data_IF_010145142886
#
_entry.id   IF_010145142886
#
_cell.length_a   1.000
_cell.length_b   1.000
_cell.length_c   1.000
_cell.angle_alpha   90.00
_cell.angle_beta   90.00
_cell.angle_gamma   90.00
#
_symmetry.space_group_name_H-M   'P 1'
#
loop_
_entity.id
_entity.type
_entity.pdbx_description
1 polymer ?
#
# COMPACT_ATOMS: atom_id res chain seq x y z
N UNK A 1 4.60 -38.64 -13.17
CA UNK A 1 5.93 -39.24 -12.64
C UNK A 1 5.99 -39.51 -11.26
N UNK A 2 5.69 -38.65 -10.64
CA UNK A 2 5.64 -38.95 -9.22
C UNK A 2 4.62 -38.37 -8.41
N UNK A 3 3.90 -39.44 -9.26
CA UNK A 3 2.17 -39.06 -8.08
C UNK A 3 1.37 -38.04 -7.94
N UNK A 4 2.22 -36.47 -8.61
CA UNK A 4 1.47 -34.93 -8.07
C UNK A 4 -0.05 -35.14 -9.05
N UNK A 5 -0.87 -34.37 -8.47
CA UNK A 5 -2.33 -34.02 -9.25
C UNK A 5 -2.12 -32.57 -9.88
N UNK A 6 -1.07 -32.63 -10.98
CA UNK A 6 -0.72 -31.58 -11.94
C UNK A 6 -2.25 -30.61 -11.56
N UNK A 7 -3.24 -31.21 -12.37
CA UNK A 7 -4.52 -30.17 -12.69
C UNK A 7 -4.85 -29.44 -11.15
N UNK A 8 -4.55 -30.27 -10.02
CA UNK A 8 -5.31 -29.39 -8.92
C UNK A 8 -3.61 -28.15 -8.76
N UNK A 9 -2.85 -28.78 -8.64
CA UNK A 9 -1.54 -27.87 -8.34
C UNK A 9 -1.59 -26.35 -9.28
N UNK A 10 -1.99 -26.48 -10.43
CA UNK A 10 -2.30 -25.48 -11.29
C UNK A 10 -3.78 -24.90 -11.01
N UNK A 11 -4.54 -25.53 -10.79
CA UNK A 11 -5.46 -24.65 -9.80
C UNK A 11 -5.00 -24.06 -8.60
N UNK A 12 -4.90 -24.54 -8.02
CA UNK A 12 -4.29 -23.39 -6.83
C UNK A 12 -3.21 -22.34 -7.11
N UNK A 13 -2.42 -22.32 -7.53
CA UNK A 13 -1.46 -21.09 -8.50
C UNK A 13 -2.17 -20.29 -9.46
N UNK A 14 -3.43 -20.98 -10.00
CA UNK A 14 -3.94 -20.21 -10.85
C UNK A 14 -5.21 -19.10 -9.72
N UNK A 15 -5.41 -20.00 -8.57
CA UNK A 15 -5.93 -19.00 -8.01
C UNK A 15 -5.42 -18.06 -6.39
N UNK A 16 -4.18 -18.16 -6.59
CA UNK A 16 -3.41 -17.24 -5.27
C UNK A 16 -3.09 -15.92 -6.02
N UNK A 17 -3.23 -15.09 -5.17
CA UNK A 17 -3.16 -13.55 -5.24
C UNK A 17 -2.09 -13.16 -4.20
N UNK A 18 -1.37 -12.23 -4.42
CA UNK A 18 -0.42 -11.31 -3.94
C UNK A 18 -1.27 -9.98 -3.99
N UNK A 19 -1.39 -9.51 -3.10
CA UNK A 19 -1.31 -7.72 -2.90
C UNK A 19 -0.18 -6.70 -3.16
N UNK A 20 -0.52 -5.88 -4.24
CA UNK A 20 0.86 -5.22 -4.99
C UNK A 20 0.98 -3.81 -3.71
N UNK A 21 2.27 -3.51 -3.36
CA UNK A 21 2.83 -2.10 -2.44
C UNK A 21 2.72 -1.06 -3.34
N UNK A 22 1.26 -0.27 -2.98
CA UNK A 22 1.28 1.26 -3.52
C UNK A 22 2.62 1.54 -3.84
N UNK A 23 3.40 1.74 -2.83
CA UNK A 23 4.91 2.77 -2.97
C UNK A 23 6.16 1.93 -4.10
N UNK A 24 5.88 0.71 -4.59
CA UNK A 24 6.89 -0.07 -5.41
C UNK A 24 6.80 0.33 -7.10
N UNK A 25 5.47 1.04 -7.11
CA UNK A 25 5.00 1.08 -8.78
C UNK A 25 6.08 2.52 -9.50
N UNK A 26 5.89 3.41 -8.29
CA UNK A 26 7.22 4.51 -8.46
C UNK A 26 9.06 4.31 -8.43
N UNK A 27 9.56 4.90 -9.64
CA UNK A 27 10.97 4.80 -9.17
C UNK A 27 11.67 4.50 -7.70
N UNK A 28 12.08 3.02 -7.02
CA UNK A 28 12.60 3.36 -5.78
C UNK A 28 13.77 4.16 -5.63
N UNK A 29 14.34 4.38 -4.44
CA UNK A 29 15.26 5.36 -4.27
C UNK A 29 16.48 4.35 -3.19
N UNK A 30 17.60 4.78 -3.44
CA UNK A 30 18.53 4.79 -1.96
C UNK A 30 18.77 6.00 -1.10
N UNK A 31 19.79 5.69 -0.52
CA UNK A 31 20.09 7.09 0.32
C UNK A 31 21.18 7.90 -0.38
N UNK A 32 21.84 7.20 -1.42
CA UNK A 32 22.67 8.23 -2.10
C UNK A 32 22.29 8.79 -3.33
N UNK A 33 21.10 8.10 -3.82
CA UNK A 33 20.05 8.33 -5.31
C UNK A 33 18.95 7.85 -5.44
N UNK A 34 17.64 8.68 -6.41
CA UNK A 34 16.69 8.13 -6.55
C UNK A 34 17.08 8.59 -8.37
N UNK A 35 16.96 7.76 -9.58
CA UNK A 35 16.44 8.17 -10.56
C UNK A 35 15.07 7.98 -11.08
N UNK A 36 14.74 9.14 -11.67
CA UNK A 36 12.99 8.96 -11.93
C UNK A 36 13.08 8.37 -13.57
N UNK A 37 12.49 7.76 -13.83
CA UNK A 37 11.89 7.58 -15.63
C UNK A 37 10.59 8.57 -15.62
N UNK A 38 10.38 8.33 -17.07
CA UNK A 38 8.77 9.08 -17.63
C UNK A 38 7.28 7.93 -17.20
N UNK A 39 6.91 8.56 -17.11
CA UNK A 39 5.40 7.87 -16.62
C UNK A 39 5.22 7.83 -15.14
N UNK A 40 6.28 8.28 -14.18
CA UNK A 40 5.65 7.05 -12.98
C UNK A 40 4.63 7.67 -12.18
N UNK A 41 3.66 6.98 -11.71
CA UNK A 41 2.65 7.19 -10.83
C UNK A 41 3.04 8.55 -9.91
N UNK A 42 2.16 9.57 -9.72
CA UNK A 42 2.45 10.40 -8.91
C UNK A 42 1.26 10.52 -7.87
N UNK A 43 0.18 10.03 -8.08
CA UNK A 43 -1.23 10.21 -7.51
C UNK A 43 -1.59 8.45 -7.11
N UNK A 44 -2.52 8.21 -6.27
CA UNK A 44 -2.99 6.69 -5.65
C UNK A 44 -3.99 6.22 -6.96
N UNK A 45 -4.81 7.41 -7.48
CA UNK A 45 -5.31 6.98 -8.56
C UNK A 45 -4.60 5.99 -10.18
N UNK A 46 -3.34 6.85 -10.53
CA UNK A 46 -2.42 6.17 -11.20
C UNK A 46 -1.49 4.90 -10.21
N UNK A 47 -1.47 4.76 -9.57
CA UNK A 47 -1.06 3.82 -8.71
C UNK A 47 -2.03 2.67 -9.26
N UNK A 48 -3.01 2.95 -8.78
CA UNK A 48 -4.07 1.89 -9.10
C UNK A 48 -4.72 1.47 -10.44
N UNK A 49 -4.36 2.33 -11.34
CA UNK A 49 -4.34 1.87 -12.54
C UNK A 49 -3.21 0.90 -13.16
N UNK A 50 -1.95 1.32 -12.80
CA UNK A 50 -0.65 0.56 -13.16
C UNK A 50 -1.11 -1.06 -12.57
N UNK A 51 -1.89 -0.83 -10.88
CA UNK A 51 -1.78 -2.37 -10.59
C UNK A 51 -3.15 -3.40 -11.43
N UNK A 52 -4.11 -2.36 -11.84
CA UNK A 52 -5.17 -2.66 -12.87
C UNK A 52 -4.20 -3.27 -14.29
N UNK A 53 -2.90 -2.55 -14.70
CA UNK A 53 -2.63 -3.53 -15.91
C UNK A 53 -1.89 -4.53 -15.24
N UNK A 54 -1.34 -4.45 -13.91
CA UNK A 54 -0.41 -5.69 -13.61
C UNK A 54 -1.43 -7.09 -13.32
N UNK A 55 -2.50 -6.53 -12.95
CA UNK A 55 -3.76 -7.47 -12.56
C UNK A 55 -4.22 -8.09 -14.23
N UNK A 56 -4.71 -7.63 -14.78
CA UNK A 56 -5.11 -7.67 -15.68
C UNK A 56 -4.08 -8.89 -17.01
N UNK A 57 -2.60 -8.90 -16.92
CA UNK A 57 -1.57 -9.44 -17.42
C UNK A 57 -1.50 -10.61 -16.96
N UNK A 58 -1.24 -10.95 -15.16
CA UNK A 58 -0.96 -11.63 -14.31
C UNK A 58 -2.10 -12.68 -13.79
N UNK A 59 -3.14 -11.72 -13.29
CA UNK A 59 -4.38 -12.49 -12.58
C UNK A 59 -4.12 -12.68 -11.25
N UNK A 60 -3.15 -12.53 -10.80
CA UNK A 60 -2.66 -12.67 -9.38
C UNK A 60 -2.55 -11.30 -8.63
N UNK A 61 -2.33 -10.51 -9.17
CA UNK A 61 -2.44 -9.03 -8.67
C UNK A 61 -3.54 -8.21 -7.83
N UNK A 62 -4.55 -8.93 -7.84
CA UNK A 62 -6.30 -7.96 -7.67
C UNK A 62 -6.71 -7.37 -6.68
N UNK A 63 -4.83 -7.14 -5.91
CA UNK A 63 -5.25 -6.74 -4.33
C UNK A 63 -3.95 -4.93 -4.10
N UNK A 64 -4.40 -4.39 -3.21
CA UNK A 64 -3.16 -3.46 -3.10
C UNK A 64 -2.95 -3.34 -1.63
N UNK A 65 -1.79 -2.92 -1.10
CA UNK A 65 -1.51 -2.54 0.09
C UNK A 65 -1.51 -0.99 0.01
N UNK A 66 -2.04 -0.03 0.77
CA UNK A 66 -1.77 1.31 1.21
C UNK A 66 -0.71 1.61 1.99
N UNK A 67 -0.48 2.63 1.59
CA UNK A 67 0.65 3.15 2.81
C UNK A 67 0.43 4.95 3.49
N UNK A 68 0.07 4.52 4.33
CA UNK A 68 -0.47 6.00 4.81
C UNK A 68 0.37 6.98 6.07
N UNK A 69 0.79 7.76 5.24
CA UNK A 69 0.10 8.76 4.69
C UNK A 69 0.49 9.12 3.08
N UNK A 70 1.19 8.16 2.60
CA UNK A 70 1.69 8.51 1.32
C UNK A 70 0.56 8.34 0.02
N UNK A 71 -0.61 7.38 0.58
CA UNK A 71 -2.03 7.16 0.03
C UNK A 71 -3.02 7.33 0.49
N UNK A 72 -3.21 8.40 1.40
CA UNK A 72 -4.27 8.98 1.96
C UNK A 72 -5.63 9.49 0.29
N UNK A 73 -6.76 8.81 0.32
CA UNK A 73 -7.63 9.50 -0.43
C UNK A 73 -7.72 10.70 -0.45
N UNK A 74 -7.71 11.88 -1.58
CA UNK A 74 -8.46 12.87 -1.15
C UNK A 74 -10.54 12.18 -1.38
N UNK A 75 -10.84 11.58 -2.75
CA UNK A 75 -12.42 10.98 -2.24
C UNK A 75 -11.75 9.42 -2.28
N UNK A 76 -12.57 9.07 -1.37
CA UNK A 76 -12.89 7.62 -0.66
C UNK A 76 -13.55 7.08 -1.84
N UNK A 77 -14.84 7.79 -2.48
CA UNK A 77 -15.73 6.91 -3.34
C UNK A 77 -15.60 7.24 -4.72
N UNK A 78 -14.33 7.94 -5.30
CA UNK A 78 -13.81 7.79 -6.37
C UNK A 78 -12.72 6.70 -6.47
N UNK A 79 -12.14 7.06 -5.34
CA UNK A 79 -10.72 4.99 -5.05
C UNK A 79 -11.39 4.03 -5.31
N UNK A 80 -12.90 4.24 -4.49
CA UNK A 80 -13.40 2.52 -4.35
C UNK A 80 -13.77 2.27 -5.69
N UNK A 81 -14.62 3.05 -6.52
CA UNK A 81 -15.02 3.14 -8.00
C UNK A 81 -14.28 3.01 -8.96
N UNK A 82 -12.81 3.64 -9.40
CA UNK A 82 -12.15 3.03 -10.15
C UNK A 82 -11.14 1.83 -9.66
N UNK A 83 -11.06 1.14 -7.94
CA UNK A 83 -10.53 0.05 -7.81
C UNK A 83 -11.25 -1.29 -8.02
N UNK A 84 -13.29 -0.76 -7.95
CA UNK A 84 -13.78 -1.83 -8.28
C UNK A 84 -13.65 -1.85 -9.96
N UNK A 85 -13.59 -0.94 -10.43
CA UNK A 85 -13.63 -0.93 -12.24
C UNK A 85 -12.46 -1.59 -12.65
N UNK A 86 -11.32 -2.37 -12.23
CA UNK A 86 -10.42 -2.77 -12.55
C UNK A 86 -10.07 -4.17 -11.67
N UNK A 87 -11.04 -4.67 -10.75
CA UNK A 87 -11.25 -5.83 -9.62
C UNK A 87 -10.22 -5.56 -8.95
N UNK A 88 -9.43 -4.51 -8.76
CA UNK A 88 -8.76 -4.35 -7.75
C UNK A 88 -8.98 -4.77 -6.25
N UNK A 89 -8.79 -4.99 -4.96
CA UNK A 89 -9.41 -5.21 -3.76
C UNK A 89 -8.19 -4.30 -2.63
N UNK A 90 -8.76 -3.47 -1.72
CA UNK A 90 -7.94 -2.89 -0.58
C UNK A 90 -7.16 -4.57 0.56
N UNK A 91 -6.00 -4.15 0.51
CA UNK A 91 -5.67 -5.64 1.39
C UNK A 91 -5.13 -4.36 2.62
N UNK A 92 -4.54 -5.19 3.80
CA UNK A 92 -3.92 -4.25 4.95
C UNK A 92 -3.43 -3.41 4.62
N UNK A 93 -3.64 -1.99 5.15
CA UNK A 93 -3.39 -0.59 5.73
C UNK A 93 -2.17 -0.59 6.39
N UNK A 94 -0.78 0.30 5.97
CA UNK A 94 0.07 0.06 6.72
C UNK A 94 0.65 1.65 7.09
N UNK A 95 0.77 2.04 8.39
CA UNK A 95 1.45 3.05 9.26
C UNK A 95 2.38 3.47 9.23
N UNK A 96 2.51 4.99 8.27
CA UNK A 96 4.28 5.75 8.71
C UNK A 96 4.73 6.47 10.13
N UNK A 97 4.70 5.42 10.82
CA UNK A 97 5.68 6.29 12.21
C UNK A 97 7.16 6.20 12.08
N UNK A 98 7.74 5.99 11.05
CA UNK A 98 9.65 6.24 10.65
C UNK A 98 10.21 7.34 10.02
N UNK A 99 8.97 7.97 9.78
CA UNK A 99 9.02 9.30 9.11
C UNK A 99 8.44 10.72 9.70
N UNK A 100 8.90 11.77 10.13
CA UNK A 100 8.19 12.97 9.89
C UNK A 100 7.21 13.42 9.05
N UNK A 101 6.57 13.73 9.64
CA UNK A 101 5.18 14.41 8.38
C UNK A 101 5.36 15.44 8.66
N UNK A 102 4.62 16.29 7.45
CA UNK A 102 5.25 17.89 7.30
C UNK A 102 5.00 18.88 8.86
N UNK A 103 3.83 18.50 9.24
CA UNK A 103 3.15 18.98 9.93
C UNK A 103 2.90 18.38 11.50
N UNK A 104 3.80 17.65 11.73
CA UNK A 104 4.01 16.54 13.05
C UNK A 104 4.31 17.35 14.15
N UNK A 105 3.24 17.28 15.33
CA UNK A 105 4.12 17.77 16.22
C UNK A 105 5.25 17.57 16.67
N UNK A 106 5.49 16.10 17.04
CA UNK A 106 6.04 15.43 17.65
C UNK A 106 7.62 14.39 16.27
N UNK A 107 8.75 14.26 16.77
CA UNK A 107 9.50 13.71 16.09
C UNK A 107 9.34 12.37 15.98
N UNK A 108 9.53 11.68 15.31
CA UNK A 108 9.79 10.00 15.29
C UNK A 108 11.47 9.75 15.08
N UNK A 109 12.34 10.61 15.50
CA UNK A 109 13.63 10.16 15.43
C UNK A 109 14.31 9.12 16.25
N UNK A 110 13.58 9.30 17.14
CA UNK A 110 14.38 8.56 18.23
C UNK A 110 13.22 7.08 18.88
N UNK A 111 12.39 7.20 17.58
CA UNK A 111 11.06 6.09 17.71
C UNK A 111 9.68 6.71 18.18
N UNK A 112 8.97 5.69 17.79
CA UNK A 112 7.17 6.05 17.60
C UNK A 112 6.97 5.17 18.83
N UNK A 113 6.18 4.25 18.48
CA UNK A 113 5.09 3.67 19.52
C UNK A 113 6.09 3.01 21.10
N UNK A 114 7.54 2.66 20.75
CA UNK A 114 8.00 2.54 21.66
C UNK A 114 9.20 3.69 22.41
N UNK A 115 8.87 5.42 21.66
CA UNK A 115 9.75 6.19 22.40
C UNK A 115 9.30 6.38 23.82
N UNK A 116 10.68 6.94 24.23
CA UNK A 116 10.46 7.07 25.94
C UNK A 116 9.01 8.37 26.23
N UNK A 117 9.01 9.65 25.25
CA UNK A 117 7.98 10.31 25.72
C UNK A 117 7.07 9.99 25.30
N UNK A 118 5.97 10.08 26.08
CA UNK A 118 4.67 9.82 26.09
C UNK A 118 3.82 10.84 24.52
N UNK A 119 4.31 11.68 24.84
CA UNK A 119 3.47 12.54 23.62
C UNK A 119 3.92 11.74 21.99
N UNK A 120 4.83 11.11 21.90
CA UNK A 120 4.74 10.80 20.52
C UNK A 120 4.62 9.74 20.41
N UNK A 121 4.29 8.46 21.61
CA UNK A 121 3.70 7.30 21.85
C UNK A 121 2.07 7.67 21.45
N UNK A 122 1.86 8.83 22.54
CA UNK A 122 0.46 9.17 21.82
C UNK A 122 -0.12 9.74 20.05
N UNK A 123 0.77 10.09 19.82
CA UNK A 123 1.13 10.56 18.13
C UNK A 123 0.82 9.43 17.54
N UNK A 124 1.97 8.42 17.70
CA UNK A 124 1.76 7.58 16.44
C UNK A 124 0.61 6.58 16.83
N UNK A 125 0.34 6.44 18.39
CA UNK A 125 -1.30 5.81 18.18
C UNK A 125 -2.40 6.15 17.77
N UNK A 126 -2.13 7.40 17.63
CA UNK A 126 -3.63 8.46 17.26
C UNK A 126 -3.30 8.13 15.59
N UNK A 127 -1.92 8.02 15.00
CA UNK A 127 -1.85 8.09 13.43
C UNK A 127 -2.40 6.47 13.12
N UNK A 128 -1.97 5.63 13.94
CA UNK A 128 -2.71 3.97 13.80
C UNK A 128 -3.89 4.06 13.30
N UNK A 129 -4.51 4.36 14.46
CA UNK A 129 -6.06 4.48 14.31
C UNK A 129 -6.39 5.48 13.67
N UNK A 130 -6.09 6.31 13.01
CA UNK A 130 -6.46 7.20 11.72
C UNK A 130 -6.32 6.50 10.55
N UNK A 131 -5.11 5.57 10.52
CA UNK A 131 -4.75 4.82 9.31
C UNK A 131 -6.07 3.14 8.93
N UNK A 132 -5.96 2.86 10.61
CA UNK A 132 -7.89 1.89 10.70
C UNK A 132 -8.88 2.54 9.80
N UNK A 133 -9.15 3.88 10.12
CA UNK A 133 -10.79 4.31 9.76
C UNK A 133 -10.24 4.83 8.78
N UNK A 134 -9.07 5.09 7.96
CA UNK A 134 -8.86 5.72 6.33
C UNK A 134 -9.12 3.81 5.75
N UNK A 135 -8.50 2.60 6.71
CA UNK A 135 -9.33 1.64 6.06
C UNK A 135 -10.34 0.89 6.02
N UNK A 136 -11.31 1.55 6.79
CA UNK A 136 -12.42 1.21 6.97
C UNK A 136 -13.67 2.07 6.15
N UNK A 137 -13.52 2.65 5.30
CA UNK A 137 -13.33 3.48 4.33
C UNK A 137 -13.26 3.20 3.16
N UNK A 138 -12.49 2.62 2.96
CA UNK A 138 -11.67 1.76 1.56
C UNK A 138 -12.60 0.70 1.41
#
# INVERSE_FOLDING_TARGET
KDGHDVSKIVSELSDFQVAIPSWALGAGGTRFGRFSFYGEPSSLEQKIDDIGVLHSLTQTAGAVSLHIPWDIPSDYAAIKEKADALNIKFDAVNSNTFQDQKDAAESYKYGSLSNTSKAVREQAIQHNLDVIKIGDKL
#
